data_IF_294385961927
#
_entry.id   IF_294385961927
#
_cell.length_a   1.000
_cell.length_b   1.000
_cell.length_c   1.000
_cell.angle_alpha   90.00
_cell.angle_beta   90.00
_cell.angle_gamma   90.00
#
_symmetry.space_group_name_H-M   'P 1'
#
loop_
_entity.id
_entity.type
_entity.pdbx_description
1 polymer ?
#
# COMPACT_ATOMS: atom_id res chain seq x y z
N UNK A 1 13.51 7.26 -8.94
CA UNK A 1 12.19 6.53 -9.40
C UNK A 1 11.22 6.74 -8.67
N UNK A 2 10.16 6.74 -9.29
CA UNK A 2 8.64 6.71 -9.10
C UNK A 2 8.04 5.74 -8.94
N UNK A 3 7.46 5.49 -7.42
CA UNK A 3 6.34 5.03 -6.91
C UNK A 3 5.44 5.60 -7.07
N UNK A 4 4.60 4.28 -7.49
CA UNK A 4 2.86 4.15 -7.61
C UNK A 4 2.18 3.08 -7.40
N UNK A 5 1.22 3.54 -6.26
CA UNK A 5 0.48 2.35 -5.42
C UNK A 5 -0.84 2.54 -5.95
N UNK A 6 -1.33 1.63 -5.81
CA UNK A 6 -3.16 1.38 -5.44
C UNK A 6 -3.68 -0.10 -5.25
N UNK A 7 -4.96 0.16 -4.57
CA UNK A 7 -5.49 -1.03 -4.21
C UNK A 7 -6.26 -1.77 -4.90
N UNK A 8 -6.89 -3.37 -4.49
CA UNK A 8 -7.31 -3.77 -5.70
C UNK A 8 -8.21 -4.65 -4.69
N UNK A 9 -9.26 -4.91 -5.36
CA UNK A 9 -10.88 -5.47 -4.76
C UNK A 9 -11.02 -6.84 -5.56
N UNK A 10 -11.03 -7.88 -6.00
CA UNK A 10 -10.83 -9.21 -6.30
C UNK A 10 -12.84 -9.19 -6.83
N UNK A 11 -12.74 -9.60 -8.04
CA UNK A 11 -14.78 -9.60 -8.55
C UNK A 11 -15.42 -10.74 -7.22
N UNK A 12 -16.23 -10.04 -6.60
CA UNK A 12 -17.08 -10.89 -5.82
C UNK A 12 -18.24 -11.72 -6.72
N UNK A 13 -18.23 -11.59 -7.75
CA UNK A 13 -18.71 -12.36 -8.90
C UNK A 13 -18.08 -13.97 -9.20
N UNK A 14 -17.06 -13.83 -9.13
CA UNK A 14 -16.14 -15.02 -9.53
C UNK A 14 -15.57 -16.38 -8.46
N UNK A 15 -15.20 -16.85 -8.82
CA UNK A 15 -14.97 -18.40 -7.86
C UNK A 15 -13.11 -17.46 -6.99
N UNK A 16 -13.31 -17.04 -6.10
CA UNK A 16 -12.37 -16.29 -5.10
C UNK A 16 -10.60 -17.09 -5.17
N UNK A 17 -10.90 -18.33 -5.29
CA UNK A 17 -9.52 -19.12 -5.66
C UNK A 17 -9.29 -18.69 -7.31
N UNK A 18 -10.18 -18.87 -8.41
CA UNK A 18 -9.32 -18.55 -9.69
C UNK A 18 -9.04 -17.03 -9.93
N UNK A 19 -10.13 -16.16 -9.18
CA UNK A 19 -9.33 -14.73 -9.75
C UNK A 19 -8.19 -14.08 -8.77
N UNK A 20 -7.69 -14.91 -7.73
CA UNK A 20 -6.30 -14.82 -6.92
C UNK A 20 -5.84 -14.99 -7.63
N UNK A 21 -5.52 -16.68 -8.15
CA UNK A 21 -4.36 -16.84 -9.10
C UNK A 21 -4.29 -16.69 -10.32
N UNK A 22 -5.32 -16.08 -10.86
CA UNK A 22 -5.14 -14.93 -12.15
C UNK A 22 -4.42 -13.74 -11.73
N UNK A 23 -4.73 -13.13 -10.73
CA UNK A 23 -4.32 -11.66 -9.99
C UNK A 23 -3.02 -12.10 -10.01
N UNK A 24 -2.48 -13.32 -9.24
CA UNK A 24 -1.16 -13.54 -8.56
C UNK A 24 -0.18 -14.57 -9.67
N UNK A 25 -0.65 -14.61 -10.61
CA UNK A 25 -0.20 -15.42 -12.25
C UNK A 25 -0.23 -14.54 -13.12
N UNK A 26 -1.26 -14.30 -13.80
CA UNK A 26 -1.40 -14.24 -15.31
C UNK A 26 -1.50 -12.18 -15.15
N UNK A 27 -2.19 -11.89 -14.44
CA UNK A 27 -2.01 -10.36 -14.37
C UNK A 27 -0.81 -9.84 -13.69
N UNK A 28 0.12 -10.39 -12.58
CA UNK A 28 1.49 -10.36 -12.39
C UNK A 28 1.99 -10.35 -13.29
N UNK A 29 2.50 -10.94 -14.05
CA UNK A 29 2.89 -11.62 -15.22
C UNK A 29 2.62 -9.91 -16.40
N UNK A 30 1.52 -9.59 -16.91
CA UNK A 30 1.12 -8.53 -18.17
C UNK A 30 1.85 -7.35 -17.57
N UNK A 31 1.64 -6.97 -15.96
CA UNK A 31 2.34 -5.72 -15.24
C UNK A 31 3.81 -5.71 -15.41
N UNK A 32 4.52 -7.22 -14.54
CA UNK A 32 5.90 -7.10 -14.33
C UNK A 32 6.46 -6.56 -16.46
N UNK A 33 5.92 -7.12 -17.58
CA UNK A 33 6.50 -7.28 -18.97
C UNK A 33 6.20 -6.29 -19.22
N UNK A 34 5.42 -4.95 -18.74
CA UNK A 34 5.13 -3.76 -18.97
C UNK A 34 6.70 -2.45 -19.19
N UNK A 35 6.95 -1.91 -20.31
CA UNK A 35 8.45 -1.18 -20.17
C UNK A 35 8.45 -0.27 -19.33
N UNK A 36 9.60 0.05 -18.63
CA UNK A 36 9.69 1.13 -17.70
C UNK A 36 9.39 0.19 -16.19
N UNK A 37 8.48 -0.61 -16.34
CA UNK A 37 8.55 -0.86 -14.86
C UNK A 37 9.95 -1.56 -14.19
N UNK A 38 10.19 -0.88 -13.61
CA UNK A 38 11.55 -1.63 -12.67
C UNK A 38 11.82 -2.31 -11.53
N UNK A 39 10.62 -2.24 -10.81
CA UNK A 39 10.26 -2.95 -9.94
C UNK A 39 8.80 -3.31 -9.12
N UNK A 40 8.60 -4.28 -8.87
CA UNK A 40 6.50 -4.52 -8.90
C UNK A 40 6.71 -5.67 -7.41
N UNK A 41 5.63 -5.27 -6.88
CA UNK A 41 5.64 -5.92 -5.41
C UNK A 41 4.15 -6.04 -5.95
N UNK A 42 3.28 -7.30 -5.52
CA UNK A 42 2.18 -7.45 -4.46
C UNK A 42 1.91 -8.07 -2.90
N UNK A 43 1.16 -7.05 -2.67
CA UNK A 43 0.73 -6.95 -1.07
C UNK A 43 -0.57 -7.43 -1.06
N UNK A 44 -0.61 -8.41 -0.63
CA UNK A 44 -2.02 -9.51 -0.39
C UNK A 44 -2.41 -9.12 0.69
N UNK A 45 -3.59 -8.48 0.62
CA UNK A 45 -4.12 -8.47 2.30
C UNK A 45 -4.70 -9.97 2.68
N UNK A 46 -4.14 -10.04 3.76
CA UNK A 46 -4.58 -11.98 4.72
C UNK A 46 -5.63 -11.46 5.87
N UNK A 47 -5.15 -10.21 6.54
CA UNK A 47 -6.23 -9.86 7.96
C UNK A 47 -6.55 -8.20 8.07
N UNK A 48 -7.22 -8.17 8.50
CA UNK A 48 -7.23 -6.69 9.48
C UNK A 48 -6.65 -6.48 10.09
N UNK A 49 -5.44 -5.31 10.46
CA UNK A 49 -4.68 -5.17 11.42
C UNK A 49 -5.13 -5.02 12.46
N UNK A 50 -5.95 -3.57 12.40
CA UNK A 50 -6.70 -2.92 13.70
C UNK A 50 -7.95 -2.69 13.56
N UNK A 51 -8.91 -2.78 14.66
CA UNK A 51 -9.97 -2.01 14.32
C UNK A 51 -11.00 -3.02 14.16
N UNK A 52 -12.39 -2.52 14.69
CA UNK A 52 -13.26 -3.57 14.79
C UNK A 52 -13.07 -4.36 13.37
N UNK A 53 -13.25 -5.62 13.78
CA UNK A 53 -13.07 -7.03 13.40
C UNK A 53 -11.22 -7.65 13.03
N UNK A 54 -10.45 -6.67 13.74
CA UNK A 54 -9.49 -7.60 13.27
C UNK A 54 -9.07 -8.65 13.52
N UNK A 55 -8.12 -9.55 13.03
CA UNK A 55 -7.93 -11.18 12.96
C UNK A 55 -8.98 -12.07 12.52
N UNK A 56 -10.86 -11.32 12.46
CA UNK A 56 -11.78 -12.00 12.19
C UNK A 56 -12.30 -12.18 11.06
N UNK A 57 -12.13 -10.80 10.52
CA UNK A 57 -13.22 -10.33 9.15
C UNK A 57 -12.27 -10.13 7.57
N UNK A 58 -12.88 -10.43 6.50
CA UNK A 58 -12.06 -10.20 5.39
C UNK A 58 -12.12 -8.85 5.54
N UNK A 59 -10.71 -8.76 5.21
CA UNK A 59 -10.48 -6.95 4.01
C UNK A 59 -11.44 -6.20 3.79
N UNK A 60 -11.61 -5.32 3.63
CA UNK A 60 -12.26 -4.66 2.74
C UNK A 60 -11.62 -4.34 1.03
N UNK A 61 -10.17 -4.51 0.90
CA UNK A 61 -9.74 -4.71 -0.06
C UNK A 61 -9.17 -6.19 -0.19
N UNK A 62 -8.38 -6.65 -1.13
CA UNK A 62 -7.74 -7.62 -1.45
C UNK A 62 -5.97 -7.60 -1.29
N UNK A 63 -5.71 -6.47 -1.92
CA UNK A 63 -4.29 -5.98 -2.09
C UNK A 63 -3.85 -4.62 -1.90
N UNK A 64 -2.50 -4.69 -2.28
CA UNK A 64 -2.04 -3.32 -2.33
C UNK A 64 -1.00 -3.59 -3.49
N UNK A 65 -0.89 -2.78 -4.38
CA UNK A 65 0.16 -3.28 -5.79
C UNK A 65 1.17 -1.90 -5.84
N UNK A 66 2.04 -2.15 -5.66
CA UNK A 66 2.87 -1.11 -5.73
C UNK A 66 3.89 -1.52 -6.85
N UNK A 67 4.27 -0.44 -8.00
CA UNK A 67 5.38 -0.29 -8.63
C UNK A 67 6.41 0.70 -8.81
N UNK A 68 7.42 0.85 -9.47
CA UNK A 68 8.28 1.61 -9.07
C UNK A 68 8.83 1.50 -10.74
N UNK A 69 9.20 2.90 -11.33
CA UNK A 69 9.12 3.67 -12.34
C UNK A 69 10.53 4.35 -12.53
N UNK A 70 10.98 4.50 -13.60
CA UNK A 70 12.50 5.02 -13.95
C UNK A 70 12.33 6.41 -13.29
N UNK A 71 11.08 7.10 -14.46
CA UNK A 71 10.63 8.98 -13.73
C UNK A 71 9.50 8.96 -14.20
N UNK A 72 8.85 9.84 -14.16
CA UNK A 72 7.38 10.36 -14.18
C UNK A 72 6.80 9.86 -15.90
N UNK A 73 8.24 10.47 -16.98
CA UNK A 73 7.80 10.17 -18.65
C UNK A 73 7.84 8.60 -19.18
N UNK A 74 8.28 7.25 -18.08
CA UNK A 74 8.53 6.37 -18.42
C UNK A 74 7.00 5.77 -17.82
N UNK A 75 6.33 6.38 -16.47
CA UNK A 75 5.17 6.01 -16.79
C UNK A 75 4.13 6.18 -17.29
N UNK A 76 4.36 7.83 -17.90
CA UNK A 76 2.99 8.04 -18.62
C UNK A 76 3.32 7.49 -20.41
N UNK A 77 4.23 7.00 -20.53
CA UNK A 77 4.41 6.62 -21.92
C UNK A 77 3.83 4.80 -21.95
N UNK A 78 4.09 4.03 -20.34
CA UNK A 78 3.43 3.16 -19.99
C UNK A 78 1.86 2.40 -20.11
N UNK A 79 1.79 3.96 -19.45
CA UNK A 79 -0.44 3.98 -19.29
C UNK A 79 -0.39 4.09 -20.90
N UNK A 80 0.64 4.93 -21.94
CA UNK A 80 -0.50 4.80 -22.79
C UNK A 80 -0.01 3.65 -24.14
N UNK A 81 0.50 2.64 -23.49
CA UNK A 81 0.84 1.44 -24.10
C UNK A 81 0.06 0.52 -24.43
N UNK A 82 0.34 -0.02 -25.41
CA UNK A 82 -0.28 -1.14 -25.94
C UNK A 82 -0.28 -2.38 -24.88
N UNK A 83 0.72 -2.71 -24.17
CA UNK A 83 0.72 -3.58 -22.89
C UNK A 83 -0.15 -3.27 -21.69
N UNK A 84 -0.38 -1.89 -21.52
CA UNK A 84 -0.94 -1.40 -20.22
C UNK A 84 -2.26 -1.44 -20.65
N UNK A 85 -2.73 -1.71 -21.92
CA UNK A 85 -4.05 -1.53 -22.04
C UNK A 85 -4.47 -3.49 -22.22
N UNK A 86 -3.80 -4.55 -22.62
CA UNK A 86 -3.61 -5.64 -21.94
C UNK A 86 -4.03 -5.65 -20.46
N UNK A 87 -3.31 -5.44 -19.16
CA UNK A 87 -3.10 -5.15 -17.78
C UNK A 87 -4.61 -4.78 -17.98
N UNK A 88 -5.41 -3.32 -18.24
CA UNK A 88 -6.66 -3.13 -18.11
C UNK A 88 -7.59 -3.95 -18.64
N UNK A 89 -7.59 -4.86 -19.62
CA UNK A 89 -8.57 -5.44 -19.89
C UNK A 89 -8.78 -6.67 -19.19
N UNK A 90 -7.38 -7.07 -19.08
CA UNK A 90 -7.32 -8.74 -18.19
C UNK A 90 -7.85 -7.82 -16.63
N UNK A 91 -7.33 -6.90 -16.22
CA UNK A 91 -8.15 -6.33 -14.76
C UNK A 91 -9.52 -6.34 -14.74
N UNK A 92 -9.88 -6.15 -15.96
CA UNK A 92 -11.55 -5.86 -16.24
C UNK A 92 -12.38 -7.02 -15.60
N UNK A 93 -11.41 -8.51 -16.20
CA UNK A 93 -12.17 -9.94 -15.93
C UNK A 93 -11.91 -10.40 -14.11
N UNK A 94 -11.18 -9.88 -13.61
CA UNK A 94 -10.44 -10.49 -12.11
C UNK A 94 -10.96 -9.01 -11.27
N UNK A 95 -11.33 -7.93 -11.65
CA UNK A 95 -11.55 -7.18 -10.12
C UNK A 95 -12.66 -6.96 -10.36
N UNK A 96 -13.15 -6.00 -9.20
CA UNK A 96 -14.52 -5.60 -8.94
C UNK A 96 -14.94 -4.23 -9.19
N UNK A 97 -15.53 -4.22 -10.29
CA UNK A 97 -15.91 -3.00 -11.36
C UNK A 97 -16.39 -1.92 -10.44
N UNK A 98 -17.36 -2.33 -9.43
CA UNK A 98 -18.19 -1.36 -8.37
C UNK A 98 -17.30 -0.54 -7.82
N UNK A 99 -15.56 -1.48 -7.30
CA UNK A 99 -15.20 -0.78 -6.08
C UNK A 99 -14.77 0.57 -6.60
N UNK A 100 -14.72 1.60 -5.72
CA UNK A 100 -14.84 2.94 -5.07
C UNK A 100 -13.46 3.75 -6.09
N UNK A 101 -12.84 2.78 -5.56
CA UNK A 101 -11.27 3.04 -5.80
C UNK A 101 -10.90 2.49 -6.85
N UNK A 102 -11.43 1.98 -7.85
CA UNK A 102 -11.32 0.91 -8.94
C UNK A 102 -9.96 2.31 -10.27
N UNK A 103 -9.25 1.36 -10.94
CA UNK A 103 -8.17 2.14 -11.58
C UNK A 103 -8.00 3.45 -10.77
N UNK A 104 -8.07 3.98 -9.83
CA UNK A 104 -7.48 5.52 -8.83
C UNK A 104 -6.20 4.78 -8.57
N UNK A 105 -4.99 5.93 -8.00
CA UNK A 105 -3.58 5.04 -8.32
C UNK A 105 -3.14 6.99 -7.54
N UNK A 106 -2.26 6.49 -6.58
CA UNK A 106 -1.14 7.63 -6.26
C UNK A 106 0.29 7.06 -6.74
N UNK A 107 1.23 8.43 -7.18
CA UNK A 107 2.00 8.59 -7.31
C UNK A 107 2.68 8.99 -5.82
N UNK A 108 3.74 8.34 -5.35
CA UNK A 108 4.01 8.79 -3.69
C UNK A 108 5.71 9.14 -3.84
N UNK A 109 6.06 9.71 -2.38
CA UNK A 109 7.65 9.93 -2.18
C UNK A 109 7.88 9.02 -1.16
N UNK A 110 8.53 7.76 -1.12
CA UNK A 110 9.11 7.09 -0.23
C UNK A 110 10.38 7.69 1.10
N UNK A 111 9.72 7.59 2.27
CA UNK A 111 10.69 8.24 2.88
C UNK A 111 11.11 6.78 3.57
N UNK A 112 12.16 6.71 3.64
CA UNK A 112 12.96 5.54 4.74
C UNK A 112 12.98 6.16 5.88
N UNK A 113 12.28 5.08 7.10
CA UNK A 113 12.09 6.00 8.89
C UNK A 113 12.87 5.38 9.40
N UNK A 114 13.23 3.88 9.82
CA UNK A 114 14.29 2.86 9.88
C UNK A 114 14.44 1.78 8.78
N UNK A 115 15.75 1.45 9.12
CA UNK A 115 16.05 0.23 8.48
C UNK A 115 16.62 -0.53 9.01
N UNK A 116 16.23 -1.96 9.36
CA UNK A 116 16.67 -3.03 9.91
C UNK A 116 18.29 -3.85 9.42
N UNK A 117 18.55 -4.84 9.62
CA UNK A 117 19.67 -5.50 9.66
C UNK A 117 19.18 -6.10 8.09
N UNK A 118 19.29 -5.89 6.98
CA UNK A 118 19.44 -6.81 5.54
C UNK A 118 18.07 -5.81 5.18
N UNK A 119 18.07 -4.87 3.97
CA UNK A 119 16.84 -3.93 3.53
C UNK A 119 16.05 -4.65 2.64
N UNK A 120 14.65 -4.51 3.18
CA UNK A 120 13.81 -5.28 2.14
C UNK A 120 13.69 -4.70 0.62
N UNK A 121 14.84 -3.72 -0.03
CA UNK A 121 14.67 -3.19 -1.03
C UNK A 121 16.05 -4.13 -1.81
N UNK A 122 16.49 -4.52 -1.22
CA UNK A 122 17.94 -5.09 -2.04
C UNK A 122 17.68 -6.30 -2.89
N UNK A 123 16.58 -7.23 -2.75
CA UNK A 123 16.44 -8.38 -3.45
C UNK A 123 17.12 -9.49 -2.40
N UNK A 124 18.16 -9.31 -1.76
CA UNK A 124 18.69 -9.88 -1.28
C UNK A 124 18.77 -10.35 0.24
N UNK A 125 17.89 -11.46 0.54
CA UNK A 125 17.87 -11.77 1.97
C UNK A 125 17.27 -11.04 2.52
N UNK A 126 15.86 -11.52 2.72
CA UNK A 126 14.97 -10.65 4.01
C UNK A 126 15.00 -12.04 4.76
N UNK A 127 15.51 -11.91 5.85
CA UNK A 127 15.78 -13.12 6.51
C UNK A 127 14.30 -13.61 6.73
N UNK A 128 13.84 -14.68 6.74
CA UNK A 128 12.51 -15.65 6.83
C UNK A 128 11.40 -14.41 7.14
N UNK A 129 10.00 -14.77 6.87
CA UNK A 129 9.14 -14.29 6.24
C UNK A 129 8.66 -13.69 7.70
N UNK A 130 9.24 -11.81 7.47
CA UNK A 130 8.28 -10.88 8.50
C UNK A 130 7.24 -10.82 8.25
N UNK A 131 6.40 -10.39 9.06
CA UNK A 131 5.08 -9.66 9.78
C UNK A 131 5.25 -8.22 8.95
N UNK A 132 4.40 -8.33 7.69
CA UNK A 132 3.83 -6.67 7.32
C UNK A 132 2.84 -6.51 7.18
N UNK A 133 2.98 -5.36 7.91
CA UNK A 133 1.26 -4.24 8.26
C UNK A 133 1.90 -3.28 7.08
N UNK A 134 0.66 -2.99 6.16
CA UNK A 134 0.26 -1.85 5.39
C UNK A 134 -1.07 -0.97 6.17
N UNK A 135 -0.66 0.61 6.40
CA UNK A 135 -1.68 1.36 7.06
C UNK A 135 -1.84 2.49 5.71
N UNK A 136 -3.26 2.30 5.18
CA UNK A 136 -4.07 3.12 4.14
C UNK A 136 -4.22 4.36 4.95
N UNK A 137 -4.16 5.46 4.64
CA UNK A 137 -3.83 6.75 5.01
C UNK A 137 -4.71 7.97 4.85
N UNK A 138 -5.85 8.62 5.04
CA UNK A 138 -6.16 9.66 4.90
C UNK A 138 -6.08 10.76 5.65
N UNK A 139 -5.64 12.34 5.09
CA UNK A 139 -5.32 13.70 5.99
C UNK A 139 -6.32 13.71 6.72
N UNK A 140 -6.50 14.70 8.07
CA UNK A 140 -7.65 15.12 8.80
C UNK A 140 -8.18 16.03 7.79
N UNK A 141 -9.43 16.58 7.58
CA UNK A 141 -10.14 17.52 6.62
C UNK A 141 -9.57 18.98 7.33
N UNK A 142 -9.46 19.57 6.54
CA UNK A 142 -8.56 21.29 6.75
C UNK A 142 -7.55 21.36 6.78
N UNK A 143 -6.55 20.35 7.26
CA UNK A 143 -5.01 20.22 7.15
C UNK A 143 -4.26 20.44 5.92
N UNK A 144 -3.58 20.95 5.93
CA UNK A 144 -2.74 21.35 4.58
C UNK A 144 -1.66 20.39 4.24
N UNK A 145 -1.67 19.32 3.13
CA UNK A 145 -1.16 18.49 2.61
C UNK A 145 0.56 19.10 3.12
N UNK A 146 0.96 19.75 3.15
CA UNK A 146 2.39 19.91 3.15
C UNK A 146 2.60 19.86 5.11
N UNK A 147 1.91 20.60 5.46
CA UNK A 147 1.46 20.58 7.23
C UNK A 147 1.33 19.48 7.86
N UNK A 148 0.78 18.24 7.09
CA UNK A 148 0.38 16.81 7.09
C UNK A 148 1.20 16.42 7.17
N UNK A 149 1.92 16.38 6.22
CA UNK A 149 2.82 15.64 5.61
C UNK A 149 4.56 15.80 6.52
N UNK A 150 4.59 17.14 6.67
CA UNK A 150 5.49 17.16 8.21
C UNK A 150 4.90 16.70 9.43
N UNK A 151 3.98 16.79 9.96
CA UNK A 151 4.05 16.31 11.11
C UNK A 151 3.80 14.87 11.30
N UNK A 152 3.20 14.04 9.85
CA UNK A 152 3.60 12.74 9.69
C UNK A 152 4.88 12.45 9.80
N UNK A 153 5.74 13.00 9.66
CA UNK A 153 7.28 12.55 9.18
C UNK A 153 8.15 13.21 10.49
N UNK A 154 7.66 14.53 10.79
CA UNK A 154 8.54 14.56 11.89
C UNK A 154 8.25 14.31 13.84
N UNK A 155 6.67 14.07 14.25
CA UNK A 155 5.71 14.06 15.13
C UNK A 155 5.27 12.61 14.82
N UNK A 156 4.71 12.21 14.38
CA UNK A 156 4.26 10.92 13.97
C UNK A 156 4.63 9.75 13.87
N UNK A 157 5.38 10.14 12.87
CA UNK A 157 6.95 9.52 12.52
C UNK A 157 7.87 8.82 13.84
N UNK A 158 8.33 9.64 14.50
CA UNK A 158 9.12 9.48 15.49
C UNK A 158 8.64 8.79 16.35
N UNK A 159 6.62 9.27 16.77
CA UNK A 159 6.51 7.84 18.13
C UNK A 159 6.27 6.62 17.33
N UNK A 160 6.59 6.43 15.72
CA UNK A 160 6.38 4.99 15.55
C UNK A 160 7.73 4.33 15.39
N UNK A 161 8.54 5.19 15.49
CA UNK A 161 10.43 4.50 15.77
C UNK A 161 10.59 4.04 16.90
N UNK A 162 9.89 4.42 17.80
CA UNK A 162 9.51 4.65 19.35
C UNK A 162 8.93 3.05 19.80
N UNK A 163 8.83 2.60 18.53
CA UNK A 163 8.56 0.86 19.13
C UNK A 163 9.24 0.10 18.69
N UNK A 164 9.74 -0.96 19.53
CA UNK A 164 11.42 -1.65 19.13
C UNK A 164 11.05 -2.62 18.28
N UNK A 165 9.65 -3.32 18.46
CA UNK A 165 9.21 -4.33 17.36
C UNK A 165 9.40 -4.12 15.88
N UNK A 166 9.31 -2.99 15.39
CA UNK A 166 9.19 -2.73 14.27
C UNK A 166 10.52 -2.66 14.02
N UNK A 167 11.09 -3.53 13.00
CA UNK A 167 12.41 -3.92 12.05
C UNK A 167 12.68 -2.61 11.23
N UNK A 168 11.62 -2.29 9.84
CA UNK A 168 11.44 -1.31 9.07
C UNK A 168 10.38 -0.60 9.03
N UNK A 169 11.10 0.85 8.60
CA UNK A 169 9.41 1.52 8.81
C UNK A 169 9.64 2.39 7.52
N UNK A 170 8.52 2.97 6.44
CA UNK A 170 8.86 3.14 5.51
C UNK A 170 7.12 4.14 5.36
N UNK A 171 7.36 5.57 5.28
CA UNK A 171 5.95 6.59 4.96
C UNK A 171 6.52 6.52 3.09
N UNK A 172 4.38 6.49 3.09
CA UNK A 172 4.53 6.67 1.07
C UNK A 172 3.76 7.92 1.45
N UNK A 173 4.42 9.10 0.73
CA UNK A 173 3.59 10.49 0.86
C UNK A 173 2.96 10.39 -0.57
N UNK A 174 1.78 10.59 -0.43
CA UNK A 174 1.13 10.82 -1.89
C UNK A 174 1.72 12.30 -2.53
N UNK A 175 1.98 12.42 -3.25
CA UNK A 175 2.30 13.54 -4.32
C UNK A 175 1.61 13.68 -5.53
N UNK A 176 1.29 13.06 -6.42
CA UNK A 176 0.54 13.07 -7.32
C UNK A 176 -0.90 11.90 -7.41
N UNK A 177 -2.33 12.34 -7.53
CA UNK A 177 -3.12 11.61 -7.70
C UNK A 177 -3.17 10.93 -9.41
N UNK A 178 -3.50 9.67 -9.88
CA UNK A 178 -3.69 9.13 -10.90
C UNK A 178 -4.38 7.97 -11.00
N UNK A 179 -4.98 8.22 -12.47
CA UNK A 179 -5.71 6.99 -13.15
C UNK A 179 -5.42 6.24 -13.88
N UNK A 180 -5.52 5.10 -13.31
CA UNK A 180 -4.39 4.22 -15.00
C UNK A 180 -5.07 3.64 -16.20
N UNK A 181 -6.56 3.75 -16.10
CA UNK A 181 -7.25 3.61 -17.15
C UNK A 181 -7.29 4.62 -18.31
N UNK A 182 -6.39 5.95 -18.11
CA UNK A 182 -6.19 6.91 -18.96
C UNK A 182 -7.18 7.96 -19.17
N UNK A 183 -7.68 7.76 -17.86
CA UNK A 183 -8.99 8.71 -18.22
C UNK A 183 -8.33 10.46 -17.36
N UNK A 184 -8.71 11.38 -17.95
CA UNK A 184 -8.65 12.54 -16.86
C UNK A 184 -9.15 12.29 -15.73
N UNK A 185 -8.38 12.59 -14.69
CA UNK A 185 -8.39 12.57 -13.07
C UNK A 185 -8.82 13.61 -12.72
N UNK A 186 -10.00 14.10 -11.63
CA UNK A 186 -10.52 14.87 -11.30
C UNK A 186 -10.00 15.38 -10.22
N UNK A 187 -8.56 15.14 -10.14
CA UNK A 187 -7.34 15.75 -9.33
C UNK A 187 -7.23 15.30 -8.06
N UNK A 188 -8.93 14.53 -7.57
CA UNK A 188 -8.74 13.64 -5.86
C UNK A 188 -7.82 12.85 -5.58
N UNK A 189 -7.39 12.72 -4.68
CA UNK A 189 -6.26 11.56 -4.18
C UNK A 189 -7.13 10.04 -3.70
N UNK A 190 -6.64 9.14 -4.44
CA UNK A 190 -7.61 8.36 -3.99
C UNK A 190 -7.14 8.13 -2.20
N UNK A 191 -5.77 8.08 -1.76
CA UNK A 191 -5.56 7.97 -0.60
C UNK A 191 -4.35 9.19 -0.44
N UNK A 192 -4.39 9.67 0.73
CA UNK A 192 -3.50 10.43 0.89
C UNK A 192 -2.06 9.80 1.22
N UNK A 193 -1.74 8.63 1.60
CA UNK A 193 -0.25 7.78 1.86
C UNK A 193 -0.80 6.36 2.68
N UNK A 194 0.33 6.06 2.56
CA UNK A 194 0.48 4.56 2.88
C UNK A 194 1.64 4.59 4.23
N UNK A 195 1.68 3.69 5.26
CA UNK A 195 2.55 3.31 5.87
C UNK A 195 2.99 2.04 5.62
N UNK A 196 4.38 1.61 5.44
CA UNK A 196 4.63 -0.03 5.67
C UNK A 196 5.41 -0.46 6.86
N UNK A 197 5.05 -1.27 7.84
CA UNK A 197 5.87 -1.80 8.79
C UNK A 197 6.36 -2.55 8.75
N UNK A 198 7.19 -3.51 9.37
CA UNK A 198 7.49 -4.98 9.32
C UNK A 198 8.16 -5.26 10.28
N UNK A 199 8.03 -6.44 11.00
CA UNK A 199 7.81 -6.90 12.29
C UNK A 199 8.26 -8.71 12.19
N UNK A 200 9.17 -9.29 13.05
CA UNK A 200 9.75 -10.15 13.49
C UNK A 200 8.72 -11.24 12.46
N UNK A 201 7.55 -11.12 13.34
CA UNK A 201 6.37 -12.51 12.90
C UNK A 201 5.06 -11.59 13.53
N UNK A 202 3.58 -12.46 13.08
CA UNK A 202 2.58 -11.52 13.63
C UNK A 202 2.49 -11.97 15.19
N UNK A 203 2.69 -12.13 15.94
CA UNK A 203 2.92 -12.41 17.49
C UNK A 203 3.61 -11.08 18.02
N UNK A 204 4.70 -11.10 17.57
CA UNK A 204 5.34 -9.54 17.68
C UNK A 204 4.59 -8.23 17.17
N UNK A 205 3.89 -8.05 16.39
CA UNK A 205 3.24 -7.45 15.75
C UNK A 205 1.67 -7.34 16.41
N UNK A 206 1.20 -8.17 17.23
CA UNK A 206 0.07 -8.02 18.08
C UNK A 206 0.40 -7.66 19.52
N UNK A 207 1.48 -8.43 19.98
CA UNK A 207 2.02 -7.58 20.65
C UNK A 207 2.88 -6.15 20.99
N UNK A 208 2.62 -5.74 19.94
CA UNK A 208 3.59 -4.15 19.99
C UNK A 208 2.23 -3.37 19.92
N UNK A 209 1.10 -3.34 20.16
CA UNK A 209 -0.01 -3.07 20.33
C UNK A 209 -0.69 -2.42 21.48
N UNK A 210 -0.06 -3.78 22.56
CA UNK A 210 0.04 -3.12 23.78
C UNK A 210 0.88 -2.47 24.45
N UNK A 211 1.38 -2.09 24.23
CA UNK A 211 3.14 -1.54 24.38
C UNK A 211 2.81 0.57 24.89
N UNK A 212 3.46 1.18 25.60
CA UNK A 212 3.37 2.45 26.01
C UNK A 212 3.29 3.27 24.47
N UNK A 213 4.90 3.01 23.63
CA UNK A 213 5.07 3.21 22.79
C UNK A 213 3.72 3.48 21.74
N UNK A 214 2.93 1.83 21.28
CA UNK A 214 1.82 2.26 20.54
C UNK A 214 0.43 2.94 20.79
N UNK A 215 0.39 2.87 22.44
CA UNK A 215 -0.41 4.12 22.67
C UNK A 215 -0.19 5.34 22.40
N UNK A 216 1.10 5.57 22.61
CA UNK A 216 1.44 7.32 22.29
C UNK A 216 0.98 7.54 20.76
N UNK A 217 1.66 6.60 19.66
CA UNK A 217 1.23 6.74 18.31
C UNK A 217 -0.03 7.20 17.84
N UNK A 218 -1.02 6.05 18.69
CA UNK A 218 -2.38 5.96 18.34
C UNK A 218 -2.94 7.46 19.06
N UNK A 219 -2.91 7.94 20.00
CA UNK A 219 -2.96 9.44 20.60
C UNK A 219 -2.58 10.14 19.70
N UNK A 220 -1.96 10.16 18.79
CA UNK A 220 -1.24 11.34 18.00
C UNK A 220 -2.45 11.48 16.77
N UNK A 221 -2.43 9.88 16.30
CA UNK A 221 -3.75 9.97 14.96
C UNK A 221 -4.67 11.06 14.74
N UNK A 222 -5.63 11.30 15.69
CA UNK A 222 -6.47 12.05 15.44
C UNK A 222 -5.70 13.29 15.12
N UNK A 223 -4.85 14.24 15.51
CA UNK A 223 -4.28 15.30 15.35
C UNK A 223 -3.88 15.60 13.81
N UNK A 224 -3.95 14.29 13.11
CA UNK A 224 -3.15 14.21 11.64
C UNK A 224 -4.21 13.66 10.40
N UNK A 225 -4.85 12.50 10.76
CA UNK A 225 -5.43 11.62 9.74
C UNK A 225 -7.44 11.71 10.23
N UNK A 226 -7.75 11.38 9.76
CA UNK A 226 -9.48 10.75 9.57
C UNK A 226 -9.50 9.89 9.94
N UNK A 227 -9.45 9.48 11.36
CA UNK A 227 -9.66 8.19 11.93
C UNK A 227 -10.32 7.06 11.46
N UNK A 228 -11.93 7.97 11.08
CA UNK A 228 -13.21 7.33 10.80
C UNK A 228 -12.81 6.57 8.95
N UNK A 229 -12.19 7.43 8.79
CA UNK A 229 -11.85 6.28 7.37
C UNK A 229 -10.87 5.54 7.42
N UNK A 230 -9.80 5.38 8.62
CA UNK A 230 -8.73 4.55 8.68
C UNK A 230 -9.37 3.52 9.44
N UNK A 231 -10.24 3.73 10.09
CA UNK A 231 -11.30 2.41 10.17
C UNK A 231 -12.60 1.85 9.68
N UNK A 232 -12.57 1.97 8.42
CA UNK A 232 -12.92 1.67 7.72
C UNK A 232 -12.45 0.57 6.82
N UNK A 233 -11.41 0.12 7.32
CA UNK A 233 -10.85 -1.18 7.19
C UNK A 233 -9.71 -1.30 6.48
N UNK A 234 -8.66 -0.07 5.89
CA UNK A 234 -7.61 -0.42 4.68
C UNK A 234 -6.16 -0.38 5.66
N UNK A 235 -6.17 -0.97 6.90
CA UNK A 235 -5.02 -1.49 7.95
C UNK A 235 -5.31 -3.19 7.22
N UNK A 236 -4.33 -3.13 6.95
CA UNK A 236 -4.02 -4.87 6.77
C UNK A 236 -2.42 -5.63 6.68
N UNK A 237 -2.66 -6.95 6.80
CA UNK A 237 -1.60 -7.48 7.31
C UNK A 237 -1.34 -7.90 5.62
N UNK A 238 -0.37 -8.33 5.35
CA UNK A 238 -0.13 -8.47 3.67
C UNK A 238 0.97 -9.85 3.84
N UNK A 239 0.68 -10.23 2.79
CA UNK A 239 1.55 -11.52 2.01
C UNK A 239 2.35 -10.74 1.07
N UNK A 240 3.59 -10.02 1.13
CA UNK A 240 4.27 -9.54 0.22
C UNK A 240 4.94 -10.44 -0.83
N UNK A 241 5.31 -10.06 -2.05
CA UNK A 241 5.79 -11.39 -2.89
C UNK A 241 5.82 -9.71 -4.32
N UNK A 242 7.32 -10.28 -3.95
CA UNK A 242 8.32 -9.76 -5.20
C UNK A 242 8.16 -10.19 -6.58
N UNK A 243 7.53 -9.76 -7.46
CA UNK A 243 7.33 -9.55 -8.90
C UNK A 243 8.22 -9.80 -9.28
N UNK A 244 9.12 -8.64 -9.55
CA UNK A 244 10.16 -7.78 -10.21
C UNK A 244 11.33 -7.09 -9.03
N UNK A 245 12.31 -7.11 -9.10
CA UNK A 245 13.22 -6.90 -8.23
C UNK A 245 14.34 -6.08 -8.81
#
# INVERSE_FOLDING_TARGET
MLKVAWLVRLSPQADRDVVLRAWNEDHAKLIRDVPGVERYTHNQAVAIAEGPGAGTETPVIDGIVCTWWTDEAALEAALGSSEWQEVLAHGREIFDPDFALANRAVAVQERVMRIGPGTPWSGADVPAPLCKHMGVLYFRSGMARADASAHWTEVHGALALDIPEIRYYVQNHGIRPLRLDGADGNGDFAFDGFSEAWFDDRETFERSHESPAWYRLRDDSPNLFDVDAIEAGVNVVVDERVIKG
#
